data_IF_279492556277
#
_entry.id   IF_279492556277
#
_cell.length_a   1.000
_cell.length_b   1.000
_cell.length_c   1.000
_cell.angle_alpha   90.00
_cell.angle_beta   90.00
_cell.angle_gamma   90.00
#
_symmetry.space_group_name_H-M   'P 1'
#
loop_
_entity.id
_entity.type
_entity.pdbx_description
1 polymer ?
#
# COMPACT_ATOMS: atom_id res chain seq x y z
N UNK A 1 -0.23 34.00 -0.54
CA UNK A 1 -0.23 32.90 -1.10
C UNK A 1 -1.46 32.06 -0.91
N UNK A 2 -2.32 32.37 -1.76
CA UNK A 2 -3.78 31.28 -1.72
C UNK A 2 -3.26 29.74 -2.53
N UNK A 3 -3.31 28.84 -1.69
CA UNK A 3 -3.49 27.57 -1.72
C UNK A 3 -4.13 27.04 -2.87
N UNK A 4 -3.46 26.34 -3.73
CA UNK A 4 -4.63 25.89 -5.09
C UNK A 4 -5.85 25.14 -4.66
N UNK A 5 -6.86 25.19 -5.23
CA UNK A 5 -7.96 24.55 -3.95
C UNK A 5 -7.84 23.04 -4.55
N UNK A 6 -8.57 22.19 -3.62
CA UNK A 6 -8.51 20.45 -4.03
C UNK A 6 -8.54 20.33 -5.45
N UNK A 7 -8.10 19.18 -5.86
CA UNK A 7 -8.16 18.69 -7.18
C UNK A 7 -9.38 17.47 -6.67
N UNK A 8 -10.55 17.89 -7.61
CA UNK A 8 -12.07 17.07 -7.41
C UNK A 8 -12.29 16.71 -8.57
N UNK A 9 -12.33 14.83 -8.53
CA UNK A 9 -13.09 14.24 -9.22
C UNK A 9 -14.10 14.97 -10.07
N UNK A 10 -14.09 14.87 -11.63
CA UNK A 10 -15.24 15.15 -12.54
C UNK A 10 -16.41 15.39 -12.44
N UNK A 11 -17.39 14.58 -11.43
CA UNK A 11 -18.17 14.01 -10.75
C UNK A 11 -18.64 14.97 -9.54
N UNK A 12 -17.95 15.62 -9.15
CA UNK A 12 -17.66 17.12 -7.82
C UNK A 12 -18.02 18.23 -8.61
N UNK A 13 -17.35 18.71 -10.03
CA UNK A 13 -17.62 19.88 -10.61
C UNK A 13 -18.88 20.59 -10.82
N UNK A 14 -19.14 21.86 -10.74
CA UNK A 14 -20.34 22.19 -10.82
C UNK A 14 -20.53 21.92 -12.72
N UNK A 15 -22.31 21.87 -12.79
CA UNK A 15 -22.81 21.33 -14.02
C UNK A 15 -22.33 21.89 -15.35
N UNK A 16 -22.03 23.37 -15.17
CA UNK A 16 -21.41 23.90 -16.11
C UNK A 16 -20.08 23.81 -16.38
N UNK A 17 -19.20 22.94 -15.40
CA UNK A 17 -18.14 22.45 -15.79
C UNK A 17 -18.21 20.89 -16.61
N UNK A 18 -18.79 20.56 -16.18
CA UNK A 18 -19.51 19.15 -16.36
C UNK A 18 -19.54 18.94 -17.94
N UNK A 19 -20.59 19.90 -18.25
CA UNK A 19 -21.33 20.12 -19.65
C UNK A 19 -20.08 20.65 -20.78
N UNK A 20 -18.96 21.09 -20.19
CA UNK A 20 -17.86 21.56 -20.90
C UNK A 20 -16.65 20.60 -21.09
N UNK A 21 -16.77 19.91 -19.92
CA UNK A 21 -15.99 18.24 -20.31
C UNK A 21 -16.58 17.58 -20.78
N UNK A 22 -18.05 17.23 -20.78
CA UNK A 22 -18.40 16.31 -21.70
C UNK A 22 -18.54 16.51 -22.90
N UNK A 23 -18.54 17.87 -23.71
CA UNK A 23 -18.32 17.69 -25.04
C UNK A 23 -16.67 18.43 -25.60
N UNK A 24 -15.97 17.92 -24.69
CA UNK A 24 -14.65 17.90 -25.16
C UNK A 24 -14.08 16.51 -24.52
N UNK A 25 -13.49 15.65 -25.26
CA UNK A 25 -12.73 14.36 -24.85
C UNK A 25 -11.18 15.00 -24.36
N UNK A 26 -10.73 15.70 -25.01
CA UNK A 26 -9.45 16.05 -24.37
C UNK A 26 -9.37 16.71 -23.31
N UNK A 27 -10.52 17.64 -23.12
CA UNK A 27 -10.31 18.66 -21.70
C UNK A 27 -10.81 17.62 -20.75
N UNK A 28 -11.57 16.39 -20.91
CA UNK A 28 -12.24 15.24 -19.54
C UNK A 28 -10.47 14.71 -19.54
N UNK A 29 -9.90 14.20 -20.55
CA UNK A 29 -8.78 13.76 -20.61
C UNK A 29 -7.29 14.41 -19.45
N UNK A 30 -7.32 15.63 -19.94
CA UNK A 30 -6.15 16.63 -19.48
C UNK A 30 -6.88 16.57 -17.73
N UNK A 31 -8.04 17.17 -17.39
CA UNK A 31 -8.54 16.97 -16.21
C UNK A 31 -8.45 15.75 -15.11
N UNK A 32 -8.90 14.86 -15.86
CA UNK A 32 -8.33 13.18 -15.26
C UNK A 32 -6.96 13.14 -14.87
N UNK A 33 -5.92 13.51 -16.01
CA UNK A 33 -4.78 13.36 -15.70
C UNK A 33 -3.94 14.65 -14.52
N UNK A 34 -4.41 15.81 -14.34
CA UNK A 34 -4.08 16.71 -13.68
C UNK A 34 -4.75 16.57 -12.21
N UNK A 35 -6.23 15.90 -12.23
CA UNK A 35 -7.00 15.46 -10.86
C UNK A 35 -6.55 14.32 -10.66
N UNK A 36 -5.61 13.69 -11.32
CA UNK A 36 -5.15 12.31 -10.64
C UNK A 36 -4.90 12.43 -8.96
N UNK A 37 -5.24 11.79 -8.27
CA UNK A 37 -4.82 11.89 -6.63
C UNK A 37 -3.27 11.23 -7.04
N UNK A 38 -2.73 11.88 -6.41
CA UNK A 38 -1.49 11.44 -6.02
C UNK A 38 -1.73 10.13 -5.84
N UNK A 39 -1.17 9.05 -6.16
CA UNK A 39 -2.08 7.66 -6.33
C UNK A 39 -1.30 6.69 -4.35
N UNK A 40 -2.91 6.71 -4.07
CA UNK A 40 -3.00 6.24 -2.42
C UNK A 40 -1.97 5.15 -2.70
N UNK A 41 -0.92 5.03 -1.82
CA UNK A 41 -0.47 3.66 -1.53
C UNK A 41 -1.73 2.87 -1.16
N UNK A 42 -1.69 1.45 -1.59
CA UNK A 42 -2.30 0.06 -1.83
C UNK A 42 -2.79 -0.03 -0.18
N UNK A 43 -1.95 -0.42 0.70
CA UNK A 43 -1.44 -0.13 2.20
C UNK A 43 -2.83 0.75 2.57
N UNK A 44 -2.65 2.50 2.24
CA UNK A 44 -3.47 3.45 2.79
C UNK A 44 -4.83 3.53 2.53
N UNK A 45 -5.21 2.63 0.93
CA UNK A 45 -6.85 1.93 1.00
C UNK A 45 -6.81 1.11 1.89
N UNK A 46 -6.41 0.01 2.03
CA UNK A 46 -6.92 -1.18 2.92
C UNK A 46 -7.12 -0.70 4.42
N UNK A 47 -6.28 -0.15 4.99
CA UNK A 47 -6.38 0.92 6.41
C UNK A 47 -7.78 1.51 6.15
N UNK A 48 -8.01 2.52 4.77
CA UNK A 48 -9.07 3.41 4.39
C UNK A 48 -10.57 2.84 4.89
N UNK A 49 -10.16 1.40 3.88
CA UNK A 49 -11.53 0.82 3.50
C UNK A 49 -11.78 0.02 4.57
N UNK A 50 -11.13 -1.50 4.79
CA UNK A 50 -11.57 -2.02 5.24
C UNK A 50 -11.00 -2.56 7.08
N UNK A 51 -10.41 -0.79 7.19
CA UNK A 51 -9.78 -0.88 8.63
C UNK A 51 -8.60 -1.81 8.99
N UNK A 52 -7.81 -2.28 7.60
CA UNK A 52 -6.41 -3.51 7.78
C UNK A 52 -5.00 -2.13 7.88
N UNK A 53 -4.49 -2.16 8.63
CA UNK A 53 -3.17 -1.50 8.38
C UNK A 53 -1.72 -2.70 8.28
N UNK A 54 -1.60 -3.00 7.17
CA UNK A 54 -0.66 -3.53 7.05
C UNK A 54 1.38 -3.17 7.37
N UNK A 55 1.36 -1.82 7.52
CA UNK A 55 2.48 -0.98 7.84
C UNK A 55 2.80 -1.04 9.06
N UNK A 56 1.63 -1.58 10.41
CA UNK A 56 1.98 -1.81 12.13
C UNK A 56 2.01 -3.39 12.29
N UNK A 57 3.17 -3.48 13.16
CA UNK A 57 2.58 -4.82 13.95
C UNK A 57 1.60 -4.53 14.44
N UNK A 58 0.79 -6.15 14.94
CA UNK A 58 -0.86 -6.41 15.70
C UNK A 58 -0.15 -6.95 16.97
N UNK A 59 0.99 -6.59 17.35
CA UNK A 59 1.86 -7.17 18.60
C UNK A 59 2.33 -6.48 19.23
N UNK A 60 3.19 -5.38 18.80
CA UNK A 60 4.09 -4.64 18.94
C UNK A 60 3.90 -3.14 18.89
N UNK A 61 2.97 -3.07 17.60
CA UNK A 61 2.82 -1.36 16.83
C UNK A 61 4.24 -0.99 16.10
N UNK A 62 5.06 -1.32 15.85
CA UNK A 62 6.04 -0.75 15.28
C UNK A 62 6.05 -1.30 13.62
N UNK A 63 6.34 -0.05 13.23
CA UNK A 63 6.55 0.23 11.78
C UNK A 63 6.66 -1.28 10.71
N UNK A 64 6.20 -1.51 9.99
CA UNK A 64 6.33 -2.73 9.35
C UNK A 64 6.33 -2.72 8.10
N UNK A 65 7.49 -3.19 6.71
CA UNK A 65 7.19 -3.11 5.51
C UNK A 65 6.81 -3.83 4.92
N UNK A 66 6.34 -4.24 3.61
CA UNK A 66 5.38 -4.91 3.00
C UNK A 66 6.80 -5.60 2.03
N UNK A 67 6.91 -7.11 2.03
CA UNK A 67 7.84 -7.50 0.77
C UNK A 67 7.67 -8.50 0.22
N UNK A 68 6.50 -8.57 0.14
CA UNK A 68 5.56 -9.36 -1.22
C UNK A 68 4.23 -9.72 -1.01
N UNK A 69 3.56 -9.50 -2.20
CA UNK A 69 1.96 -9.62 -1.86
C UNK A 69 2.03 -11.09 -3.03
N UNK A 70 1.85 -12.17 -2.63
CA UNK A 70 1.81 -13.95 -2.99
C UNK A 70 0.24 -14.22 -2.56
N UNK A 71 -0.08 -15.20 -3.64
CA UNK A 71 -1.68 -15.97 -3.90
C UNK A 71 -1.47 -16.88 -3.94
N UNK A 72 -0.27 -17.99 -4.42
CA UNK A 72 -0.18 -19.06 -4.13
C UNK A 72 0.51 -19.46 -3.42
N UNK A 73 0.19 -21.00 -2.73
CA UNK A 73 0.44 -21.75 -2.14
C UNK A 73 1.56 -22.26 -2.06
N UNK A 74 2.38 -22.32 -3.18
CA UNK A 74 3.96 -22.80 -3.39
C UNK A 74 4.54 -21.29 -3.05
N UNK A 75 4.29 -20.21 -3.55
CA UNK A 75 5.12 -18.79 -3.28
C UNK A 75 5.33 -18.67 -1.73
N UNK A 76 3.78 -19.16 -1.03
CA UNK A 76 3.76 -18.48 0.53
C UNK A 76 4.61 -19.32 1.28
N UNK A 77 4.63 -20.70 0.34
CA UNK A 77 5.49 -21.61 1.37
C UNK A 77 7.21 -21.56 0.90
N UNK A 78 7.68 -20.72 0.01
CA UNK A 78 8.63 -20.51 -0.08
C UNK A 78 9.03 -19.62 0.47
N UNK A 79 8.32 -18.42 0.86
CA UNK A 79 8.54 -17.37 1.14
C UNK A 79 8.92 -17.51 2.41
N UNK A 80 8.09 -18.32 3.26
CA UNK A 80 7.56 -18.60 4.99
C UNK A 80 9.21 -19.52 5.27
N UNK A 81 9.18 -20.53 4.80
CA UNK A 81 10.63 -21.39 4.33
C UNK A 81 12.07 -21.02 4.05
N UNK A 82 12.34 -20.15 3.10
CA UNK A 82 13.04 -18.96 2.49
C UNK A 82 13.51 -18.02 3.77
N UNK A 83 12.56 -17.60 4.39
CA UNK A 83 12.48 -16.58 5.30
C UNK A 83 12.87 -17.45 6.90
N UNK A 84 13.52 -18.32 6.99
CA UNK A 84 14.22 -18.91 7.80
C UNK A 84 15.51 -18.41 8.11
N UNK A 85 15.95 -17.29 9.02
CA UNK A 85 16.84 -16.98 9.44
C UNK A 85 18.43 -18.18 9.55
N UNK A 86 19.65 -17.92 9.51
CA UNK A 86 20.03 -18.93 9.92
C UNK A 86 19.79 -19.44 11.21
N UNK A 87 20.00 -21.26 12.09
CA UNK A 87 19.85 -21.24 13.35
C UNK A 87 20.33 -20.55 13.95
N UNK A 88 19.95 -19.30 15.19
CA UNK A 88 20.64 -18.72 15.51
C UNK A 88 22.19 -19.42 16.71
N UNK A 89 23.40 -19.04 16.85
CA UNK A 89 24.30 -19.46 17.16
C UNK A 89 24.21 -20.15 18.75
N UNK A 90 24.18 -21.39 18.98
CA UNK A 90 23.92 -21.95 20.52
C UNK A 90 24.48 -20.85 21.44
N UNK A 91 23.90 -20.14 22.40
CA UNK A 91 24.35 -19.43 23.39
C UNK A 91 25.41 -19.83 24.28
N UNK A 92 26.52 -19.23 24.46
CA UNK A 92 27.63 -19.63 24.49
C UNK A 92 27.69 -20.34 26.24
N UNK A 93 28.32 -21.67 26.05
CA UNK A 93 28.00 -22.41 27.50
C UNK A 93 27.60 -23.55 27.65
N UNK A 94 26.60 -23.98 26.09
CA UNK A 94 26.24 -25.53 26.13
C UNK A 94 27.24 -26.26 25.05
N UNK A 95 28.26 -26.68 26.45
CA UNK A 95 28.80 -28.10 25.92
C UNK A 95 28.00 -29.24 25.55
N UNK A 96 27.97 -29.55 24.40
CA UNK A 96 27.31 -30.86 23.55
C UNK A 96 27.73 -31.73 24.77
N UNK A 97 26.86 -32.39 25.36
CA UNK A 97 26.94 -33.57 26.05
C UNK A 97 26.63 -34.65 24.91
N UNK A 98 27.45 -34.91 24.36
CA UNK A 98 27.57 -36.48 23.41
C UNK A 98 27.55 -37.27 24.37
N UNK A 99 27.18 -38.52 24.33
CA UNK A 99 27.46 -39.82 24.76
C UNK A 99 28.09 -40.12 23.66
#
# INVERSE_FOLDING_TARGET
MLAPPPKQLAMFLPSAEHERLANSPAALAEQCRESAPSSISWARLLARVFAIDVTRCRRCGGPMRVVAAVTGTVEIDALLHGARGPPLPSPPGQLALLP
#
